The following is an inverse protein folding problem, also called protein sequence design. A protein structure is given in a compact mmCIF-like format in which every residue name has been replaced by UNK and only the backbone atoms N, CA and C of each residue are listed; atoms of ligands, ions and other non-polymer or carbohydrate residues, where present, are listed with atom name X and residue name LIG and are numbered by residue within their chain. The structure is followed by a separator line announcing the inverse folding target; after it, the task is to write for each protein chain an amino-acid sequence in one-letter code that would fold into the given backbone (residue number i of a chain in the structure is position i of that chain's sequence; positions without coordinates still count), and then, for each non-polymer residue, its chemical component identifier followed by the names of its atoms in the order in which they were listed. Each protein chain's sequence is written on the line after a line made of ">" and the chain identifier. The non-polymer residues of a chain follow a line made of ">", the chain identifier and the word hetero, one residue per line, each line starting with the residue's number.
data_IF_022903408720
#
_entry.id   IF_022903408720
#
_cell.length_a   1.000
_cell.length_b   1.000
_cell.length_c   1.000
_cell.angle_alpha   90.00
_cell.angle_beta   90.00
_cell.angle_gamma   90.00
#
_symmetry.space_group_name_H-M   'P 1'
#
loop_
_entity.id
_entity.type
_entity.pdbx_description
1 polymer ?
#
# COMPACT_ATOMS: atom_id res chain seq x y z
N UNK A 1 8.28 -21.74 -51.11
CA UNK A 1 8.72 -20.96 -50.18
C UNK A 1 7.47 -20.40 -48.93
N UNK A 2 7.72 -20.74 -48.16
CA UNK A 2 6.97 -20.84 -47.01
C UNK A 2 6.81 -19.43 -46.75
N UNK A 3 5.62 -18.70 -46.22
CA UNK A 3 5.34 -17.32 -45.55
C UNK A 3 6.38 -17.35 -44.32
N UNK A 4 6.93 -16.19 -44.00
CA UNK A 4 7.35 -15.73 -42.75
C UNK A 4 6.41 -15.43 -41.86
N UNK A 5 5.75 -16.09 -40.89
CA UNK A 5 5.28 -15.39 -39.73
C UNK A 5 5.82 -14.43 -39.22
N UNK A 6 4.92 -13.23 -38.95
CA UNK A 6 5.24 -12.00 -38.04
C UNK A 6 5.44 -12.44 -36.41
N UNK A 7 6.37 -12.42 -36.12
CA UNK A 7 6.69 -12.38 -34.84
C UNK A 7 6.13 -10.76 -34.38
N UNK A 8 4.70 -11.43 -33.59
CA UNK A 8 4.22 -10.70 -32.75
C UNK A 8 4.92 -9.93 -31.48
N UNK A 9 5.73 -8.97 -32.36
CA UNK A 9 6.74 -7.98 -30.50
C UNK A 9 5.52 -7.79 -29.58
N UNK A 10 5.43 -8.44 -28.20
CA UNK A 10 4.56 -8.46 -27.42
C UNK A 10 5.91 -6.95 -26.58
N UNK A 11 5.14 -5.47 -27.39
CA UNK A 11 5.38 -4.27 -26.60
C UNK A 11 4.78 -4.19 -25.73
N UNK A 12 5.13 -4.70 -24.30
CA UNK A 12 4.08 -4.67 -23.15
C UNK A 12 4.18 -2.88 -22.86
N UNK A 13 2.85 -2.19 -22.88
CA UNK A 13 3.57 -0.70 -22.67
C UNK A 13 3.68 -0.38 -21.38
N UNK A 14 4.41 0.69 -20.79
CA UNK A 14 4.75 0.85 -19.85
C UNK A 14 4.14 1.04 -18.08
N UNK A 15 2.49 1.07 -18.89
CA UNK A 15 1.70 1.08 -18.22
C UNK A 15 0.66 0.06 -17.59
N UNK A 16 1.66 -1.64 -18.46
CA UNK A 16 1.38 -2.78 -18.27
C UNK A 16 1.84 -3.13 -16.72
N UNK A 17 2.84 -2.95 -16.59
CA UNK A 17 4.18 -2.82 -15.73
C UNK A 17 4.21 -2.76 -13.85
N UNK A 18 3.76 -3.56 -13.28
CA UNK A 18 3.27 -3.18 -11.82
C UNK A 18 4.38 -2.19 -11.43
N UNK A 19 3.44 -1.07 -10.86
CA UNK A 19 4.43 0.26 -10.15
C UNK A 19 4.69 -0.08 -8.41
N UNK A 20 3.49 -1.33 -8.24
CA UNK A 20 3.66 -0.95 -6.41
C UNK A 20 3.79 -2.39 -6.02
N UNK A 21 4.38 -2.77 -5.48
CA UNK A 21 4.34 -4.34 -4.90
C UNK A 21 3.40 -4.22 -3.56
N UNK A 22 2.48 -5.42 -3.07
CA UNK A 22 2.18 -5.87 -2.36
C UNK A 22 2.75 -7.18 -1.47
N UNK A 23 3.63 -7.05 -0.56
CA UNK A 23 4.10 -8.19 -0.06
C UNK A 23 3.48 -8.46 1.42
N UNK A 24 3.33 -9.73 1.87
CA UNK A 24 3.02 -9.99 3.31
C UNK A 24 4.01 -11.51 3.65
N UNK A 25 3.66 -11.57 5.29
CA UNK A 25 4.39 -12.25 5.65
C UNK A 25 3.67 -13.92 5.78
N UNK A 26 2.19 -14.16 5.42
CA UNK A 26 1.65 -15.00 4.88
C UNK A 26 0.26 -14.52 4.19
N UNK A 27 0.01 -16.02 3.87
CA UNK A 27 -1.53 -15.94 2.82
C UNK A 27 -2.72 -15.54 4.41
N UNK A 28 -2.46 -15.72 5.11
CA UNK A 28 -3.58 -15.28 6.32
C UNK A 28 -3.74 -14.00 6.18
N UNK A 29 -2.55 -12.84 6.18
CA UNK A 29 -2.72 -11.33 6.71
C UNK A 29 -3.35 -11.01 5.13
N UNK A 30 -3.68 -11.45 4.18
CA UNK A 30 -4.55 -11.07 2.82
C UNK A 30 -6.02 -10.49 2.65
N UNK A 31 -6.57 -10.75 3.87
CA UNK A 31 -7.80 -10.38 4.21
C UNK A 31 -8.01 -8.81 4.32
N UNK A 32 -7.09 -8.67 5.12
CA UNK A 32 -6.22 -7.08 5.73
C UNK A 32 -5.47 -6.39 4.64
N UNK A 33 -4.50 -7.16 3.88
CA UNK A 33 -3.78 -5.96 3.05
C UNK A 33 -4.61 -6.16 1.46
N UNK A 34 -5.77 -7.02 1.37
CA UNK A 34 -6.47 -6.51 0.19
C UNK A 34 -7.02 -5.13 -0.63
N UNK A 35 -7.01 -4.49 1.17
CA UNK A 35 -7.90 -3.42 0.98
C UNK A 35 -6.97 -2.83 0.58
N UNK A 36 -5.34 -2.46 0.09
CA UNK A 36 -4.44 -1.86 -0.36
C UNK A 36 -4.89 -1.67 -1.88
N UNK A 37 -4.77 -3.23 -2.19
CA UNK A 37 -4.98 -3.23 -4.05
C UNK A 37 -6.40 -2.98 -4.44
N UNK A 38 -7.19 -2.69 -3.38
CA UNK A 38 -8.38 -2.04 -3.83
C UNK A 38 -8.53 -0.75 -4.27
N UNK A 39 -7.35 -0.08 -3.08
CA UNK A 39 -7.13 1.30 -3.24
C UNK A 39 -6.29 2.20 -4.24
N UNK A 40 -5.54 1.11 -4.60
CA UNK A 40 -4.98 1.12 -6.24
C UNK A 40 -5.31 1.22 -7.53
N UNK A 41 -6.47 0.53 -7.08
CA UNK A 41 -7.26 -0.06 -8.19
C UNK A 41 -8.61 0.95 -8.73
N UNK A 42 -8.42 1.95 -7.56
CA UNK A 42 -9.61 3.44 -8.00
C UNK A 42 -8.84 4.06 -8.68
N UNK A 43 -7.25 3.92 -8.03
CA UNK A 43 -6.69 4.99 -9.34
C UNK A 43 -5.68 4.49 -10.11
N UNK A 44 -6.61 3.21 -10.86
CA UNK A 44 -5.85 2.97 -12.09
C UNK A 44 -3.88 2.00 -12.29
N UNK A 45 -3.65 2.19 -10.29
CA UNK A 45 -2.63 1.89 -10.28
C UNK A 45 -1.69 0.29 -10.80
N UNK A 46 -0.94 -0.09 -11.08
CA UNK A 46 -1.07 -1.30 -11.80
C UNK A 46 0.38 -2.04 -10.88
N UNK A 47 -0.22 -3.36 -9.92
CA UNK A 47 0.38 -4.14 -9.01
C UNK A 47 0.18 -5.00 -8.87
N UNK A 48 1.28 -5.65 -8.18
CA UNK A 48 1.68 -7.01 -7.79
C UNK A 48 1.39 -7.63 -6.15
N UNK A 49 0.93 -8.84 -6.37
CA UNK A 49 0.61 -9.39 -4.67
C UNK A 49 1.44 -10.70 -4.55
N UNK A 50 2.22 -10.50 -3.53
CA UNK A 50 2.89 -11.81 -2.82
C UNK A 50 3.04 -12.64 -1.55
N UNK A 51 3.19 -13.15 -1.66
CA UNK A 51 3.50 -13.83 -0.01
C UNK A 51 5.60 -14.14 -0.24
N UNK A 52 5.61 -13.40 0.85
CA UNK A 52 7.52 -13.29 0.99
C UNK A 52 7.59 -13.14 2.67
N UNK A 53 8.14 -14.13 3.25
CA UNK A 53 8.18 -14.45 4.66
C UNK A 53 9.59 -14.33 4.68
N UNK A 54 9.97 -13.33 5.63
CA UNK A 54 11.23 -12.67 6.09
C UNK A 54 11.41 -14.02 7.00
N UNK A 55 10.67 -14.71 7.48
CA UNK A 55 11.25 -15.67 8.58
C UNK A 55 11.48 -17.66 7.90
N UNK A 56 10.57 -17.24 6.85
CA UNK A 56 10.69 -18.85 6.63
C UNK A 56 10.84 -18.85 4.81
N UNK A 57 11.11 -17.73 4.49
CA UNK A 57 12.16 -17.09 2.85
C UNK A 57 12.54 -16.15 3.00
N UNK A 58 13.84 -16.02 3.88
CA UNK A 58 14.42 -14.89 3.85
C UNK A 58 15.55 -14.63 2.85
N UNK A 59 15.89 -15.95 1.60
CA UNK A 59 16.86 -15.48 0.56
C UNK A 59 15.39 -14.59 -0.16
N UNK A 60 14.58 -15.29 -0.76
CA UNK A 60 13.46 -14.43 -1.61
C UNK A 60 13.12 -13.58 -1.22
N UNK A 61 12.86 -13.03 0.72
CA UNK A 61 12.74 -11.80 0.86
C UNK A 61 13.54 -11.26 0.30
N UNK A 62 15.18 -11.21 0.34
CA UNK A 62 16.13 -10.17 0.43
C UNK A 62 16.51 -10.24 -1.20
N UNK A 63 15.94 -11.07 -1.98
CA UNK A 63 15.56 -10.97 -3.47
C UNK A 63 14.91 -10.11 -4.34
N UNK A 64 13.24 -10.19 -3.23
CA UNK A 64 12.66 -9.33 -3.52
C UNK A 64 12.99 -8.15 -3.38
N UNK A 65 13.29 -7.10 -2.40
CA UNK A 65 13.90 -6.56 -1.99
C UNK A 65 14.86 -5.69 -3.01
N UNK A 66 15.82 -6.71 -3.11
CA UNK A 66 17.03 -5.89 -3.76
C UNK A 66 16.59 -5.38 -5.83
N UNK A 67 15.37 -6.64 -5.97
CA UNK A 67 15.05 -6.33 -7.66
C UNK A 67 14.17 -5.77 -7.64
N UNK A 68 13.29 -5.04 -6.46
CA UNK A 68 12.24 -4.77 -6.90
C UNK A 68 12.31 -3.08 -8.01
N UNK A 69 13.47 -2.25 -7.84
CA UNK A 69 13.51 -1.08 -8.25
C UNK A 69 13.77 -1.45 -9.55
N UNK A 70 14.92 -2.41 -10.29
CA UNK A 70 15.16 -2.90 -11.56
C UNK A 70 13.69 -3.74 -12.13
N UNK A 71 12.91 -4.43 -11.37
CA UNK A 71 11.57 -4.94 -12.16
C UNK A 71 10.61 -3.75 -12.52
N UNK A 72 10.72 -2.09 -12.08
CA UNK A 72 10.03 -1.35 -12.02
C UNK A 72 9.27 -0.71 -11.50
N UNK A 73 9.51 -1.61 -9.79
CA UNK A 73 8.25 -1.01 -9.16
C UNK A 73 8.91 0.23 -8.04
N UNK A 74 8.10 1.05 -7.64
CA UNK A 74 8.37 2.84 -7.02
C UNK A 74 7.90 2.48 -5.60
N UNK A 75 6.94 1.75 -5.01
CA UNK A 75 6.84 1.52 -3.70
C UNK A 75 6.19 0.09 -3.70
N UNK A 76 7.13 -0.49 -2.36
CA UNK A 76 6.38 -1.83 -1.70
C UNK A 76 5.46 -0.99 -0.22
N UNK A 77 4.71 -1.96 -0.20
CA UNK A 77 3.75 -2.07 0.56
C UNK A 77 3.97 -3.80 1.45
N UNK A 78 4.14 -3.26 3.04
CA UNK A 78 5.00 -4.56 3.27
C UNK A 78 3.91 -4.93 4.25
N UNK A 79 2.88 -6.00 4.52
CA UNK A 79 2.14 -6.60 5.97
C UNK A 79 2.68 -7.31 6.65
N UNK A 80 2.74 -7.24 7.98
CA UNK A 80 3.05 -8.50 8.49
C UNK A 80 2.17 -8.16 10.34
N UNK A 81 2.45 -9.58 10.84
CA UNK A 81 1.58 -9.86 12.14
C UNK A 81 2.80 -9.88 13.04
N UNK A 82 2.35 -9.46 14.56
CA UNK A 82 3.07 -10.06 15.71
C UNK A 82 4.81 -9.62 15.73
N UNK A 83 6.12 -10.14 14.75
CA UNK A 83 7.19 -10.22 15.36
C UNK A 83 7.01 -9.58 13.62
N UNK A 84 6.77 -8.63 13.75
CA UNK A 84 6.49 -8.30 12.04
C UNK A 84 7.77 -6.99 11.60
N UNK A 85 8.84 -8.36 11.10
CA UNK A 85 10.19 -7.91 10.64
C UNK A 85 9.91 -7.39 8.97
N UNK A 86 9.29 -7.99 8.55
CA UNK A 86 9.25 -7.56 7.19
C UNK A 86 9.15 -6.21 6.53
N UNK A 87 8.95 -5.65 6.76
CA UNK A 87 8.38 -4.51 6.10
C UNK A 87 10.16 -3.49 6.78
N UNK A 88 10.80 -3.67 8.01
CA UNK A 88 11.92 -2.91 7.92
C UNK A 88 12.91 -3.81 7.40
N UNK A 89 12.88 -5.38 6.89
CA UNK A 89 14.00 -6.27 6.24
C UNK A 89 14.31 -5.51 4.57
N UNK A 90 12.53 -5.36 4.27
CA UNK A 90 13.04 -4.64 3.00
C UNK A 90 13.42 -3.56 3.14
N UNK A 91 12.92 -2.68 4.10
CA UNK A 91 13.56 -1.09 4.06
C UNK A 91 15.06 -0.81 3.73
N UNK A 92 15.78 -2.25 4.32
CA UNK A 92 16.91 -2.70 4.44
C UNK A 92 17.94 -2.37 3.19
N UNK A 93 17.10 -3.35 2.30
CA UNK A 93 17.65 -3.67 1.03
C UNK A 93 17.40 -3.49 -0.39
N UNK A 94 16.45 -1.98 0.02
CA UNK A 94 15.61 -1.67 -1.04
C UNK A 94 15.99 0.09 -0.96
N UNK A 95 16.15 0.87 -2.62
CA UNK A 95 16.25 1.84 -2.24
C UNK A 95 14.64 2.45 -1.99
N UNK A 96 13.44 1.53 -2.55
CA UNK A 96 11.97 2.28 -2.69
C UNK A 96 12.14 2.60 -1.30
N UNK A 97 10.93 3.15 -1.04
CA UNK A 97 10.20 4.06 -0.43
C UNK A 97 8.78 2.83 0.13
N UNK A 98 9.57 2.04 1.58
CA UNK A 98 8.67 0.78 2.07
C UNK A 98 7.50 1.62 3.11
N UNK A 99 6.05 0.72 3.08
CA UNK A 99 5.06 1.24 3.38
C UNK A 99 4.84 0.33 4.61
N UNK A 100 4.96 0.22 5.57
CA UNK A 100 4.49 -1.06 6.60
C UNK A 100 2.89 -1.15 7.00
N UNK A 101 2.28 -2.07 7.30
CA UNK A 101 0.90 -2.28 7.48
C UNK A 101 0.66 -3.28 8.30
N UNK A 102 0.74 -2.77 9.91
CA UNK A 102 0.60 -3.95 11.25
C UNK A 102 -0.62 -5.00 11.07
N UNK A 103 -0.04 -5.98 10.64
CA UNK A 103 -1.50 -6.75 10.72
C UNK A 103 -1.78 -7.34 12.38
N UNK A 104 -3.38 -6.93 12.69
CA UNK A 104 -3.65 -7.48 14.03
C UNK A 104 -3.65 -9.01 13.93
N UNK A 105 -3.13 -9.34 15.21
CA UNK A 105 -3.33 -10.47 15.63
C UNK A 105 -4.33 -11.35 16.76
N UNK A 106 -4.67 -12.26 17.20
CA UNK A 106 -5.62 -12.49 18.07
C UNK A 106 -4.82 -12.14 19.88
N UNK A 107 -3.59 -12.22 19.47
CA UNK A 107 -3.05 -11.80 21.28
C UNK A 107 -2.34 -10.41 20.92
N UNK A 108 -2.88 -9.37 21.62
CA UNK A 108 -2.53 -7.61 21.64
C UNK A 108 -3.15 -7.14 20.68
N UNK A 109 -4.14 -7.41 19.93
CA UNK A 109 -4.73 -6.85 18.92
C UNK A 109 -3.87 -5.74 17.71
N UNK A 110 -2.67 -6.46 17.42
CA UNK A 110 -1.73 -5.76 16.64
C UNK A 110 -0.69 -4.55 17.30
N UNK A 111 -0.49 -4.73 18.37
CA UNK A 111 0.26 -3.72 18.90
C UNK A 111 1.74 -4.22 18.75
N UNK A 112 1.84 -5.55 19.15
CA UNK A 112 3.27 -6.01 19.05
C UNK A 112 3.44 -6.25 17.82
N UNK A 113 2.88 -5.91 16.58
CA UNK A 113 2.89 -5.69 15.20
C UNK A 113 3.48 -4.27 14.27
N UNK A 114 2.53 -3.36 15.45
CA UNK A 114 2.78 -1.83 15.11
C UNK A 114 3.96 -1.63 15.65
N UNK A 115 4.85 -2.28 16.94
CA UNK A 115 5.53 -1.46 17.74
C UNK A 115 6.96 -2.55 17.37
N UNK A 116 7.29 -3.72 16.32
CA UNK A 116 7.99 -4.15 15.67
C UNK A 116 8.28 -3.11 14.27
N UNK A 117 7.00 -2.72 13.58
CA UNK A 117 7.49 -2.46 12.38
C UNK A 117 7.90 -0.61 12.56
N UNK A 118 7.56 0.47 13.88
CA UNK A 118 7.39 1.42 13.82
C UNK A 118 8.73 1.75 14.37
N UNK A 119 9.65 1.27 15.10
CA UNK A 119 10.61 1.24 15.49
C UNK A 119 11.96 1.10 14.86
N UNK A 120 11.83 1.88 13.51
CA UNK A 120 12.96 1.45 12.68
C UNK A 120 14.09 2.49 13.54
N UNK A 121 15.83 2.09 13.02
CA UNK A 121 17.05 2.17 12.87
C UNK A 121 17.02 4.02 12.48
N UNK A 122 17.58 4.79 13.04
CA UNK A 122 18.07 5.71 11.61
C UNK A 122 19.30 5.14 10.52
N UNK A 123 18.46 6.32 9.40
CA UNK A 123 19.10 5.18 8.10
C UNK A 123 17.89 4.66 7.39
N UNK A 124 16.61 3.68 8.06
CA UNK A 124 16.19 2.50 7.76
C UNK A 124 14.38 3.15 7.66
N UNK A 125 14.01 4.04 6.75
CA UNK A 125 13.04 4.41 7.28
C UNK A 125 11.83 3.71 7.09
N UNK A 126 10.43 3.31 6.98
CA UNK A 126 9.39 2.63 6.93
C UNK A 126 8.46 3.36 7.38
N UNK A 127 7.64 3.95 6.57
CA UNK A 127 6.25 4.27 6.60
C UNK A 127 5.14 3.84 7.00
N UNK A 128 5.11 3.84 8.63
CA UNK A 128 3.50 3.09 8.86
C UNK A 128 2.58 3.61 9.23
N UNK A 129 1.63 2.56 8.69
CA UNK A 129 -0.09 3.16 9.01
C UNK A 129 -0.36 2.70 10.40
N UNK A 130 -1.88 2.71 10.41
CA UNK A 130 -2.22 2.19 11.60
C UNK A 130 -2.54 0.66 11.64
N UNK A 131 -2.96 0.04 12.43
CA UNK A 131 -2.89 -1.40 12.41
C UNK A 131 -4.12 -1.50 11.86
N UNK A 132 -3.93 -2.21 11.03
CA UNK A 132 -5.32 -2.77 9.91
C UNK A 132 -5.40 -1.79 8.61
N UNK A 133 -4.42 -1.04 8.97
CA UNK A 133 -4.70 0.34 7.58
C UNK A 133 -4.51 0.18 6.20
N UNK A 134 -4.18 -1.23 5.89
CA UNK A 134 -3.75 -1.46 4.58
C UNK A 134 -4.75 -0.54 3.46
N UNK A 135 -5.86 -0.17 3.45
CA UNK A 135 -6.32 1.08 2.49
C UNK A 135 -5.85 2.05 2.51
N UNK A 136 -5.02 2.70 3.78
CA UNK A 136 -4.34 3.97 3.54
C UNK A 136 -2.87 3.79 3.19
N UNK A 137 -2.73 2.82 3.60
CA UNK A 137 -1.34 2.29 2.80
C UNK A 137 -0.97 2.12 1.30
N UNK A 138 -2.17 1.99 0.75
CA UNK A 138 -2.43 1.88 -0.75
C UNK A 138 -2.74 3.25 -0.86
N UNK A 139 -3.53 4.05 -0.40
CA UNK A 139 -3.72 5.44 -0.83
C UNK A 139 -2.20 6.47 -0.48
N UNK A 140 -1.53 5.63 0.20
CA UNK A 140 0.03 6.50 0.59
C UNK A 140 1.11 6.25 -0.74
N UNK A 141 0.54 5.35 -1.57
CA UNK A 141 1.64 5.15 -2.55
C UNK A 141 0.93 5.67 -3.69
N UNK A 142 -0.23 5.59 -3.57
CA UNK A 142 -1.12 6.82 -4.56
C UNK A 142 -0.31 7.98 -4.15
N UNK A 143 0.05 8.35 -3.41
CA UNK A 143 0.41 9.93 -3.07
C UNK A 143 1.53 10.02 -3.13
N UNK A 144 2.65 9.08 -2.95
CA UNK A 144 3.98 9.26 -3.41
C UNK A 144 3.80 8.72 -5.21
N UNK A 145 3.52 8.22 -5.42
CA UNK A 145 3.78 8.12 -6.95
C UNK A 145 2.85 9.41 -7.77
N UNK A 146 2.10 9.90 -6.85
CA UNK A 146 0.95 11.93 -7.46
C UNK A 146 2.28 12.75 -7.35
N UNK A 147 3.33 12.80 -6.18
CA UNK A 147 4.23 13.46 -6.54
C UNK A 147 5.14 14.17 -8.08
N UNK A 148 4.89 13.24 -8.60
CA UNK A 148 5.71 13.36 -10.02
C UNK A 148 4.72 13.13 -11.15
N UNK A 149 3.45 13.11 -10.24
CA UNK A 149 2.33 12.92 -11.78
C UNK A 149 1.16 13.61 -11.39
N UNK A 150 0.85 14.80 -12.17
CA UNK A 150 -0.09 15.75 -12.11
C UNK A 150 -1.81 15.50 -12.49
N UNK A 151 -1.68 13.81 -13.29
CA UNK A 151 -2.88 12.93 -13.08
C UNK A 151 -3.32 12.60 -11.78
N UNK A 152 -2.56 11.96 -11.73
CA UNK A 152 -2.68 11.40 -10.26
C UNK A 152 -2.93 12.39 -8.88
N UNK A 153 -2.17 13.85 -9.10
CA UNK A 153 -2.60 14.43 -8.60
C UNK A 153 -4.28 15.43 -7.95
N UNK A 154 -4.26 15.37 -9.67
CA UNK A 154 -6.16 15.92 -9.55
C UNK A 154 -7.12 15.01 -9.40
N UNK A 155 -6.40 13.56 -9.51
CA UNK A 155 -7.19 12.80 -9.03
C UNK A 155 -7.49 12.02 -7.64
N UNK A 156 -6.32 12.56 -6.95
CA UNK A 156 -6.31 12.59 -5.78
C UNK A 156 -7.11 13.79 -4.98
N UNK A 157 -6.77 14.59 -5.44
CA UNK A 157 -7.67 16.03 -5.08
C UNK A 157 -9.01 16.06 -5.13
N UNK A 158 -9.74 15.27 -6.64
CA UNK A 158 -11.01 14.75 -6.67
C UNK A 158 -11.64 13.82 -5.38
N UNK A 159 -10.81 12.76 -5.30
CA UNK A 159 -10.80 11.89 -4.11
C UNK A 159 -11.46 12.50 -3.06
N UNK A 160 -10.36 13.46 -2.52
CA UNK A 160 -10.08 14.08 -1.11
C UNK A 160 -11.48 15.16 -1.14
N UNK A 161 -11.94 15.74 -2.18
CA UNK A 161 -13.15 16.53 -2.22
C UNK A 161 -14.80 15.83 -2.00
N UNK A 162 -14.56 14.21 -2.47
CA UNK A 162 -15.54 13.11 -2.22
C UNK A 162 -15.52 12.65 -1.02
N UNK A 163 -14.52 12.76 -0.52
CA UNK A 163 -14.60 12.37 1.01
C UNK A 163 -14.96 13.69 1.90
N UNK A 164 -14.74 14.53 2.03
CA UNK A 164 -15.28 16.13 2.51
C UNK A 164 -16.95 16.25 2.27
N UNK A 165 -17.11 15.85 0.99
CA UNK A 165 -18.55 16.08 0.90
C UNK A 165 -19.25 14.94 1.56
N UNK A 166 -18.95 13.26 1.43
CA UNK A 166 -19.42 11.92 2.43
C UNK A 166 -19.54 12.80 3.77
N UNK A 167 -18.52 13.42 4.80
CA UNK A 167 -18.31 13.92 5.48
C UNK A 167 -19.23 15.19 5.81
N UNK A 168 -19.32 15.72 5.18
CA UNK A 168 -20.90 16.94 5.21
C UNK A 168 -22.08 16.21 5.11
N UNK A 169 -22.60 15.15 4.30
CA UNK A 169 -23.59 14.78 4.40
C UNK A 169 -23.75 13.98 5.79
N UNK A 170 -22.70 13.03 6.01
CA UNK A 170 -22.88 12.13 7.65
C UNK A 170 -22.89 13.31 8.45
N UNK A 171 -22.25 14.44 8.58
CA UNK A 171 -22.76 15.62 9.39
C UNK A 171 -23.67 16.04 9.93
N UNK A 172 -24.77 16.09 8.58
CA UNK A 172 -26.09 16.83 8.38
C UNK A 172 -26.77 15.73 9.20
N UNK A 173 -26.84 14.56 8.74
CA UNK A 173 -27.61 13.49 9.13
C UNK A 173 -28.03 13.54 11.17
N UNK A 174 -26.04 13.63 11.48
CA UNK A 174 -26.23 14.09 12.94
C UNK A 174 -27.10 14.99 13.73
N UNK A 175 -26.50 15.97 12.48
CA UNK A 175 -27.60 17.62 13.07
C UNK A 175 -29.34 17.44 12.93
N UNK A 176 -29.42 16.83 12.17
CA UNK A 176 -30.94 16.36 12.09
C UNK A 176 -31.68 15.85 12.82
N UNK A 177 -31.28 14.46 13.57
CA UNK A 177 -31.21 13.48 14.33
C UNK A 177 -30.90 14.32 16.00
N UNK A 178 -30.46 14.71 16.00
CA UNK A 178 -30.22 15.41 17.45
C UNK A 178 -31.09 16.74 17.89
N UNK A 179 -31.49 17.09 17.00
CA UNK A 179 -32.02 18.28 17.25
C UNK A 179 -31.64 19.83 17.39
N UNK A 180 -30.33 19.34 17.15
CA UNK A 180 -29.49 20.69 17.68
C UNK A 180 -29.61 21.89 17.22
N UNK A 181 -30.25 22.72 18.18
CA UNK A 181 -30.60 23.99 17.99
C UNK A 181 -29.63 24.56 17.78
N UNK A 182 -28.64 25.19 16.45
CA UNK A 182 -27.91 26.49 16.14
C UNK A 182 -27.58 27.04 17.80
N UNK A 183 -26.92 26.68 18.68
CA UNK A 183 -26.68 28.02 19.67
C UNK A 183 -25.76 29.22 18.51
N UNK A 184 -26.01 30.30 18.53
CA UNK A 184 -25.79 31.25 17.30
C UNK A 184 -24.60 31.95 18.74
N UNK A 185 -23.00 31.89 18.12
CA UNK A 185 -22.34 32.71 18.66
C UNK A 185 -22.14 33.88 17.86
#
# INVERSE_FOLDING_TARGET
>A
MPPRGSVATWEMRVSDMASVGIVMGSDSDWPVMKAASEALAEFDIAFEADVVSAHRMPEEMLEYGRSAAGRGLSVIIAGAGGAAHLPGMLASVTPLPVIGVPVPLKNLDGLDSLLSIVQMPAGVPVATVAVGGARNAGLLAVRILAASSPDLQERMTAFQAELKATAQEKGAVVRNDTGARRMGF
#
